data_IF_737077672206
#
_entry.id   IF_737077672206
#
_cell.length_a   1.000
_cell.length_b   1.000
_cell.length_c   1.000
_cell.angle_alpha   90.00
_cell.angle_beta   90.00
_cell.angle_gamma   90.00
#
_symmetry.space_group_name_H-M   'P 1'
#
loop_
_entity.id
_entity.type
_entity.pdbx_description
1 polymer ?
#
# COMPACT_ATOMS: atom_id res chain seq x y z
N UNK A 1 51.69 48.04 -16.04
CA UNK A 1 52.16 47.12 -17.61
C UNK A 1 51.65 45.79 -18.14
N UNK A 2 50.33 45.81 -18.75
CA UNK A 2 50.53 45.51 -20.15
C UNK A 2 51.13 45.08 -20.74
N UNK A 3 50.81 43.71 -21.20
CA UNK A 3 49.82 42.70 -21.85
C UNK A 3 50.61 41.58 -22.91
N UNK A 4 49.70 40.46 -22.95
CA UNK A 4 49.07 40.22 -23.59
C UNK A 4 48.90 39.10 -24.50
N UNK A 5 47.75 38.46 -25.10
CA UNK A 5 46.71 37.57 -25.46
C UNK A 5 47.27 35.89 -25.97
N UNK A 6 46.63 34.86 -25.31
CA UNK A 6 45.90 34.35 -26.80
C UNK A 6 45.58 33.17 -25.99
N UNK A 7 43.79 32.33 -26.15
CA UNK A 7 42.90 32.26 -27.22
C UNK A 7 43.02 30.64 -27.00
N UNK A 8 41.52 30.18 -26.82
CA UNK A 8 41.35 29.04 -27.24
C UNK A 8 41.30 28.07 -25.63
N UNK A 9 40.48 27.45 -25.78
CA UNK A 9 39.19 26.43 -26.09
C UNK A 9 38.09 25.87 -25.11
N UNK A 10 36.62 26.66 -25.51
CA UNK A 10 35.37 25.74 -24.37
C UNK A 10 35.69 24.63 -24.82
N UNK A 11 35.77 23.46 -24.06
CA UNK A 11 35.04 22.63 -24.15
C UNK A 11 34.00 22.34 -22.95
N UNK A 12 32.77 21.48 -22.96
CA UNK A 12 31.64 21.06 -22.54
C UNK A 12 31.96 19.93 -22.14
N UNK A 13 31.61 19.92 -20.48
CA UNK A 13 31.17 18.60 -19.95
C UNK A 13 30.67 18.53 -18.50
N UNK A 14 29.46 19.02 -18.07
CA UNK A 14 28.59 18.01 -18.78
C UNK A 14 27.90 16.81 -17.25
N UNK A 15 27.46 16.80 -16.77
CA UNK A 15 26.56 15.99 -15.42
C UNK A 15 26.94 14.89 -14.88
N UNK A 16 26.66 15.56 -13.59
CA UNK A 16 26.45 13.97 -12.78
C UNK A 16 25.36 14.83 -11.53
N UNK A 17 24.12 15.18 -11.97
CA UNK A 17 22.81 14.60 -11.13
C UNK A 17 22.46 13.56 -10.47
N UNK A 18 23.19 13.67 -9.32
CA UNK A 18 22.83 12.26 -8.57
C UNK A 18 21.31 11.99 -8.74
N UNK A 19 21.03 11.27 -9.20
CA UNK A 19 19.44 11.06 -9.15
C UNK A 19 19.19 9.43 -7.68
N UNK A 20 18.63 9.77 -6.54
CA UNK A 20 18.18 9.09 -5.76
C UNK A 20 17.45 8.31 -6.52
N UNK A 21 17.41 7.11 -7.05
CA UNK A 21 16.12 5.95 -6.99
C UNK A 21 16.25 5.66 -5.90
N UNK A 22 15.52 5.60 -5.19
CA UNK A 22 15.10 4.97 -3.96
C UNK A 22 14.21 3.71 -4.99
N UNK A 23 15.15 2.57 -4.75
CA UNK A 23 14.68 0.95 -5.86
C UNK A 23 13.25 0.70 -4.94
N UNK A 24 12.47 1.06 -5.61
CA UNK A 24 11.28 0.18 -5.28
C UNK A 24 10.75 -1.19 -5.88
N UNK A 25 11.06 -2.02 -4.83
CA UNK A 25 10.89 -3.26 -5.27
C UNK A 25 9.19 -3.80 -5.72
N UNK A 26 9.06 -3.25 -6.81
CA UNK A 26 7.66 -3.37 -7.45
C UNK A 26 7.82 -4.98 -7.50
N UNK A 27 6.59 -6.08 -6.32
CA UNK A 27 7.16 -7.63 -6.57
C UNK A 27 6.21 -7.57 -7.97
N UNK A 28 5.99 -8.36 -8.77
CA UNK A 28 4.88 -9.03 -9.73
C UNK A 28 3.59 -9.03 -9.06
N UNK A 29 3.14 -8.45 -7.74
CA UNK A 29 1.91 -8.32 -7.37
C UNK A 29 1.68 -6.28 -7.22
N UNK A 30 2.26 -5.97 -7.63
CA UNK A 30 2.04 -4.82 -8.02
C UNK A 30 1.47 -4.37 -9.30
N UNK A 31 1.26 -5.13 -9.89
CA UNK A 31 0.61 -4.87 -11.14
C UNK A 31 -0.48 -5.55 -11.74
N UNK A 32 -1.08 -6.55 -10.72
CA UNK A 32 -1.96 -6.99 -10.99
C UNK A 32 -2.97 -6.83 -10.05
N UNK A 33 -3.97 -6.04 -9.90
CA UNK A 33 -5.58 -5.90 -9.23
C UNK A 33 -5.06 -6.91 -8.22
N UNK A 34 -5.67 -6.00 -7.18
CA UNK A 34 -5.64 -7.18 -5.74
C UNK A 34 -7.18 -6.97 -5.77
N UNK A 35 -7.74 -8.51 -5.85
CA UNK A 35 -9.57 -8.51 -5.64
C UNK A 35 -9.62 -8.50 -4.17
N UNK A 36 -9.05 -7.91 -3.50
CA UNK A 36 -9.50 -7.58 -1.57
C UNK A 36 -9.75 -6.68 -1.18
N UNK A 37 -10.47 -6.68 -0.08
CA UNK A 37 -10.30 -4.75 0.33
C UNK A 37 -9.32 -4.45 0.69
N UNK A 38 -8.72 -2.89 0.34
CA UNK A 38 -7.95 -2.36 0.74
C UNK A 38 -8.35 -1.58 1.60
N UNK A 39 -9.28 -0.94 2.23
CA UNK A 39 -10.03 0.12 3.16
C UNK A 39 -10.85 -0.02 3.82
N UNK A 40 -11.32 0.12 5.15
CA UNK A 40 -12.30 0.28 5.85
C UNK A 40 -12.55 1.41 5.96
N UNK A 41 -14.30 2.33 5.06
CA UNK A 41 -14.20 3.48 5.05
C UNK A 41 -15.39 4.12 6.10
N UNK A 42 -15.46 3.01 6.92
CA UNK A 42 -16.49 3.29 8.09
C UNK A 42 -17.27 1.80 8.27
N UNK A 43 -16.90 1.70 9.71
CA UNK A 43 -17.49 0.40 10.55
C UNK A 43 -18.86 1.11 11.53
N UNK A 44 -19.76 0.52 11.64
CA UNK A 44 -20.79 0.64 12.22
C UNK A 44 -21.39 -0.48 13.11
N UNK A 45 -20.82 -0.68 14.13
CA UNK A 45 -21.38 -2.00 14.71
C UNK A 45 -22.70 -1.73 15.49
N UNK A 46 -23.39 -2.90 15.26
CA UNK A 46 -25.24 -3.33 16.33
C UNK A 46 -24.79 -3.92 16.95
N UNK A 47 -25.81 -4.27 17.92
CA UNK A 47 -26.07 -4.96 18.95
C UNK A 47 -25.37 -6.24 18.45
N UNK A 48 -24.68 -6.78 19.76
CA UNK A 48 -23.97 -7.80 19.91
C UNK A 48 -22.71 -8.40 18.77
N UNK A 49 -22.15 -7.01 18.24
CA UNK A 49 -21.23 -6.88 17.95
C UNK A 49 -19.77 -7.46 18.90
N UNK A 50 -18.46 -7.13 18.08
CA UNK A 50 -17.62 -7.15 18.74
C UNK A 50 -16.60 -8.32 18.68
N UNK A 51 -16.54 -9.59 18.17
CA UNK A 51 -15.90 -10.42 18.08
C UNK A 51 -14.86 -9.90 16.50
N UNK A 52 -13.70 -9.96 17.12
CA UNK A 52 -12.88 -10.09 16.21
C UNK A 52 -12.11 -8.15 15.88
N UNK A 53 -13.01 -7.47 16.71
CA UNK A 53 -12.84 -6.08 16.81
C UNK A 53 -11.45 -5.61 17.35
N UNK A 54 -11.16 -6.26 18.03
CA UNK A 54 -9.45 -6.39 18.50
C UNK A 54 -8.42 -6.38 17.46
N UNK A 55 -8.96 -7.02 16.20
CA UNK A 55 -8.24 -7.42 15.43
C UNK A 55 -7.58 -6.56 13.79
N UNK A 56 -8.76 -5.26 14.00
CA UNK A 56 -9.14 -4.25 13.40
C UNK A 56 -7.44 -3.63 12.94
N UNK A 57 -7.23 -3.00 11.37
CA UNK A 57 -8.02 -3.20 10.52
C UNK A 57 -7.63 -4.72 9.73
N UNK A 58 -6.95 -6.06 10.00
CA UNK A 58 -6.20 -6.79 9.34
C UNK A 58 -7.52 -8.09 9.77
N UNK A 59 -8.56 -7.88 10.08
CA UNK A 59 -9.09 -9.03 10.34
C UNK A 59 -10.19 -8.95 8.97
N UNK A 60 -10.11 -7.88 8.01
CA UNK A 60 -11.31 -6.98 7.41
C UNK A 60 -9.93 -7.02 5.39
N UNK A 61 -9.28 -6.37 6.38
CA UNK A 61 -8.23 -6.38 5.40
C UNK A 61 -7.02 -7.37 4.39
N UNK A 62 -7.33 -7.34 3.02
CA UNK A 62 -6.36 -8.34 2.37
C UNK A 62 -7.17 -9.69 1.85
N UNK A 63 -6.90 -11.26 1.75
CA UNK A 63 -7.87 -11.85 1.17
C UNK A 63 -7.90 -12.81 2.78
N UNK A 64 -8.88 -13.66 2.94
CA UNK A 64 -9.04 -14.06 4.24
C UNK A 64 -8.28 -15.06 4.33
N UNK A 65 -8.13 -15.71 5.65
CA UNK A 65 -7.12 -15.99 6.69
C UNK A 65 -7.71 -17.47 7.00
N UNK A 66 -7.46 -18.38 6.69
CA UNK A 66 -8.02 -19.77 7.34
C UNK A 66 -7.09 -20.35 8.10
N UNK A 67 -7.36 -21.61 8.89
CA UNK A 67 -6.40 -21.92 9.77
C UNK A 67 -5.63 -23.39 9.50
N UNK A 68 -6.28 -23.74 8.06
CA UNK A 68 -4.97 -24.86 7.17
C UNK A 68 -6.65 -25.30 6.98
N UNK A 69 -6.60 -26.30 5.57
CA UNK A 69 -7.08 -26.96 4.81
C UNK A 69 -8.28 -27.77 5.38
N UNK A 70 -7.90 -28.21 6.60
CA UNK A 70 -9.14 -29.05 7.91
C UNK A 70 -9.35 -28.36 8.99
N UNK A 71 -9.11 -27.02 9.46
CA UNK A 71 -9.05 -26.30 10.49
C UNK A 71 -10.08 -25.02 10.14
N UNK A 72 -10.65 -24.82 11.22
CA UNK A 72 -11.80 -24.05 11.41
C UNK A 72 -10.87 -22.42 11.74
N UNK A 73 -11.23 -21.34 10.86
CA UNK A 73 -10.93 -20.05 11.17
C UNK A 73 -11.62 -19.27 12.13
N UNK A 74 -10.91 -18.34 13.05
CA UNK A 74 -11.90 -17.07 13.79
C UNK A 74 -11.56 -16.06 12.82
N UNK A 75 -11.09 -16.04 11.71
CA UNK A 75 -11.04 -14.45 10.91
C UNK A 75 -11.85 -14.08 10.39
N UNK A 76 -13.07 -13.70 11.44
CA UNK A 76 -14.42 -12.64 10.91
C UNK A 76 -14.55 -11.86 12.29
N UNK A 77 -14.92 -10.85 11.02
CA UNK A 77 -15.91 -9.48 12.44
C UNK A 77 -17.35 -9.67 12.22
N UNK A 78 -17.77 -9.79 13.37
CA UNK A 78 -18.96 -9.65 13.76
C UNK A 78 -19.23 -8.30 13.88
N UNK A 79 -20.49 -7.84 13.18
CA UNK A 79 -20.88 -6.56 13.00
C UNK A 79 -22.15 -6.26 14.12
N UNK A 80 -22.29 -7.49 14.39
CA UNK A 80 -23.73 -7.12 15.23
C UNK A 80 -25.24 -7.36 14.31
N UNK A 81 -26.48 -6.90 15.15
CA UNK A 81 -27.62 -6.45 14.73
C UNK A 81 -27.79 -5.17 13.63
N UNK A 82 -27.48 -5.00 12.48
CA UNK A 82 -28.35 -3.84 11.84
C UNK A 82 -26.80 -3.26 11.92
N UNK A 83 -25.44 -3.55 11.83
CA UNK A 83 -24.53 -3.32 12.23
C UNK A 83 -23.86 -3.45 10.81
N UNK A 84 -22.97 -2.08 10.03
CA UNK A 84 -22.99 -2.10 8.75
C UNK A 84 -21.30 -1.84 8.66
N UNK A 85 -20.70 -2.23 7.78
CA UNK A 85 -19.32 -1.99 7.44
C UNK A 85 -19.55 -1.51 5.77
N UNK A 86 -18.52 -0.58 5.84
CA UNK A 86 -18.32 0.35 4.22
C UNK A 86 -16.48 -0.06 4.10
N UNK A 87 -16.35 -0.18 2.97
CA UNK A 87 -15.59 -1.08 2.28
C UNK A 87 -15.01 -0.26 1.03
N UNK A 88 -13.70 0.49 0.56
CA UNK A 88 -13.28 0.59 -0.88
C UNK A 88 -12.15 -0.27 -1.02
N UNK A 89 -12.64 -1.01 -1.81
CA UNK A 89 -11.38 -2.07 -2.92
C UNK A 89 -10.77 -0.86 -4.40
N UNK A 90 -9.88 -0.54 -4.56
CA UNK A 90 -8.86 0.50 -4.82
C UNK A 90 -8.30 -0.82 -5.90
N UNK A 91 -7.87 -0.40 -7.66
CA UNK A 91 -7.15 -1.22 -8.25
C UNK A 91 -7.82 -2.89 -8.94
N UNK A 92 -9.02 -3.00 -7.93
CA UNK A 92 -9.53 -4.56 -8.64
C UNK A 92 -10.25 -4.35 -10.04
#
# INVERSE_FOLDING_TARGET
>A
MIARSAGSLMLLAGLAAVANVELRTSSAADDAASPYVDKIVKFEPGPGAGFGADKQPEIVLGPPRGAGKLAPSRHVLSLGTGGTITLEFVDN
#
